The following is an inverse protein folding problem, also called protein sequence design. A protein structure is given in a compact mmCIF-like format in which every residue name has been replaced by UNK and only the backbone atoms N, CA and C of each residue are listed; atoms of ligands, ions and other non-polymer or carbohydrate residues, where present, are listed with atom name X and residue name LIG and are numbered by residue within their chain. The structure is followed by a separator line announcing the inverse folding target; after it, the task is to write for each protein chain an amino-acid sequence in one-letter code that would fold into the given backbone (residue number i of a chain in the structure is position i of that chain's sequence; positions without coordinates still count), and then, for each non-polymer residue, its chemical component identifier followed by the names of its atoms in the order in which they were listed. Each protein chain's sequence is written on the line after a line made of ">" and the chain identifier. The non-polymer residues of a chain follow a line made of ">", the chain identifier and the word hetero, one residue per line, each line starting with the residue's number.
data_IF_741890468894
#
_entry.id   IF_741890468894
#
_cell.length_a   1.000
_cell.length_b   1.000
_cell.length_c   1.000
_cell.angle_alpha   90.00
_cell.angle_beta   90.00
_cell.angle_gamma   90.00
#
_symmetry.space_group_name_H-M   'P 1'
#
loop_
_entity.id
_entity.type
_entity.pdbx_description
1 polymer ?
#
# COMPACT_ATOMS: atom_id res chain seq x y z
N UNK A 1 8.23 11.30 -1.48
CA UNK A 1 7.47 10.47 -1.40
C UNK A 1 6.26 10.10 -1.52
N UNK A 2 5.21 9.30 -2.11
CA UNK A 2 4.31 9.37 -3.07
C UNK A 2 3.54 8.37 -2.47
N UNK A 3 2.10 8.35 -1.81
CA UNK A 3 1.79 7.08 -1.03
C UNK A 3 0.48 7.10 -2.35
N UNK A 4 -0.17 6.27 -3.01
CA UNK A 4 -1.48 6.24 -3.97
C UNK A 4 -2.22 4.69 -3.30
N UNK A 5 -3.05 4.78 -2.64
CA UNK A 5 -4.30 3.83 -2.11
C UNK A 5 -4.43 2.79 -3.32
N UNK A 6 -4.54 1.51 -3.37
CA UNK A 6 -5.09 1.13 -4.34
C UNK A 6 -6.55 0.14 -4.27
N UNK A 7 -7.30 0.28 -4.87
CA UNK A 7 -8.49 -0.79 -5.15
C UNK A 7 -8.58 -2.09 -5.60
N UNK A 8 -9.42 -2.97 -5.43
CA UNK A 8 -9.25 -3.96 -6.25
C UNK A 8 -9.26 -4.17 -7.75
N UNK A 9 -9.38 -3.11 -8.94
CA UNK A 9 -9.44 -3.15 -9.88
C UNK A 9 -7.73 -2.62 -10.36
N UNK A 10 -7.91 -1.25 -9.60
CA UNK A 10 -5.89 -0.68 -10.01
C UNK A 10 -5.11 -1.88 -9.92
N UNK A 11 -5.60 -2.39 -8.19
CA UNK A 11 -4.39 -3.85 -8.26
C UNK A 11 -4.30 -4.92 -9.11
N UNK A 12 -5.57 -5.43 -9.86
CA UNK A 12 -6.08 -6.47 -11.20
C UNK A 12 -5.00 -5.63 -12.27
N UNK A 13 -5.33 -4.16 -12.29
CA UNK A 13 -4.85 -3.69 -13.58
C UNK A 13 -3.27 -4.02 -13.82
N UNK A 14 -2.82 -3.92 -12.66
CA UNK A 14 -1.19 -3.74 -12.77
C UNK A 14 -0.47 -5.28 -12.66
N UNK A 15 -1.23 -6.23 -12.13
CA UNK A 15 -1.07 -7.51 -12.63
C UNK A 15 -1.28 -7.81 -13.55
N UNK A 16 -2.25 -7.85 -14.58
CA UNK A 16 -2.68 -7.98 -16.08
C UNK A 16 -1.75 -7.01 -16.71
N UNK A 17 -1.23 -5.74 -16.53
CA UNK A 17 -0.21 -5.18 -17.28
C UNK A 17 1.58 -6.24 -17.22
N UNK A 18 1.92 -6.42 -15.75
CA UNK A 18 3.02 -7.34 -16.02
C UNK A 18 3.03 -8.60 -16.34
N UNK A 19 2.11 -9.37 -15.92
CA UNK A 19 1.57 -10.88 -17.03
C UNK A 19 1.95 -10.17 -18.52
N UNK A 20 1.55 -9.22 -19.06
CA UNK A 20 1.46 -8.85 -20.30
C UNK A 20 2.99 -8.80 -21.09
N UNK A 21 3.09 -7.61 -19.98
CA UNK A 21 4.48 -7.62 -20.46
C UNK A 21 6.02 -8.37 -20.57
N UNK A 22 5.73 -9.59 -19.86
CA UNK A 22 6.57 -10.70 -19.24
C UNK A 22 5.98 -12.02 -20.03
N UNK A 23 5.21 -11.73 -20.57
CA UNK A 23 4.49 -12.16 -21.82
C UNK A 23 4.29 -13.85 -20.75
N UNK A 24 4.05 -13.92 -20.04
CA UNK A 24 3.56 -14.95 -19.18
C UNK A 24 1.93 -15.81 -19.07
N UNK A 25 1.86 -16.30 -19.58
CA UNK A 25 0.63 -16.91 -20.40
C UNK A 25 0.93 -18.49 -19.79
N UNK A 26 1.69 -19.21 -18.99
CA UNK A 26 1.29 -20.45 -18.82
C UNK A 26 0.73 -20.31 -17.33
N UNK A 27 -0.97 -21.33 -17.23
CA UNK A 27 -1.47 -21.20 -16.22
C UNK A 27 -1.26 -21.24 -14.96
N UNK A 28 0.28 -22.21 -14.95
CA UNK A 28 0.95 -22.28 -13.52
C UNK A 28 1.74 -21.15 -12.91
N UNK A 29 2.09 -20.54 -14.02
CA UNK A 29 3.31 -19.45 -13.65
C UNK A 29 2.12 -18.14 -13.47
N UNK A 30 0.94 -18.27 -14.18
CA UNK A 30 0.36 -16.79 -14.15
C UNK A 30 -0.60 -17.15 -12.56
N UNK A 31 -0.79 -18.11 -12.10
CA UNK A 31 -0.92 -18.77 -10.19
C UNK A 31 -0.15 -18.53 -9.46
N UNK A 32 1.26 -18.20 -10.08
CA UNK A 32 2.20 -18.59 -8.89
C UNK A 32 2.35 -17.04 -8.54
N UNK A 33 2.28 -15.76 -9.96
CA UNK A 33 2.43 -14.53 -9.83
C UNK A 33 0.88 -13.67 -9.52
N UNK A 34 -0.30 -14.65 -9.57
CA UNK A 34 -1.49 -14.38 -8.57
C UNK A 34 -1.32 -14.42 -7.26
N UNK A 35 -0.35 -15.75 -7.09
CA UNK A 35 -0.64 -15.70 -5.43
C UNK A 35 0.51 -14.51 -4.72
N UNK A 36 1.42 -14.02 -5.35
CA UNK A 36 2.27 -13.14 -4.69
C UNK A 36 1.24 -11.78 -4.66
N UNK A 37 0.27 -11.49 -5.73
CA UNK A 37 -0.24 -10.59 -5.55
C UNK A 37 -1.57 -10.46 -4.96
N UNK A 38 -2.09 -11.40 -4.20
CA UNK A 38 -3.21 -11.84 -3.64
C UNK A 38 -2.41 -11.74 -2.16
N UNK A 39 -1.74 -12.03 -1.70
CA UNK A 39 -0.95 -11.60 -0.61
C UNK A 39 -1.10 -10.24 -0.02
N UNK A 40 -0.78 -9.36 -1.37
CA UNK A 40 -0.77 -7.98 -1.25
C UNK A 40 -1.83 -7.64 -1.23
N UNK A 41 -3.32 -7.70 -1.58
CA UNK A 41 -4.21 -7.51 -1.09
C UNK A 41 -4.97 -8.03 0.06
N UNK A 42 -4.87 -6.99 0.89
CA UNK A 42 -5.58 -7.97 2.38
C UNK A 42 -7.10 -8.52 2.35
N UNK A 43 -7.13 -9.87 2.85
CA UNK A 43 -8.50 -10.66 2.51
C UNK A 43 -9.82 -10.29 3.18
N UNK A 44 -9.78 -8.92 4.18
CA UNK A 44 -10.06 -8.81 5.23
C UNK A 44 -10.20 -7.30 5.61
N UNK A 45 -10.64 -6.47 4.47
CA UNK A 45 -10.63 -5.10 4.80
C UNK A 45 -9.70 -4.30 5.71
N UNK A 46 -8.52 -4.68 5.14
CA UNK A 46 -7.21 -3.63 5.14
C UNK A 46 -7.36 -2.61 3.87
N UNK A 47 -6.59 -1.95 3.79
CA UNK A 47 -5.93 -1.25 3.06
C UNK A 47 -4.72 -1.37 2.08
N UNK A 48 -4.50 -1.37 0.58
CA UNK A 48 -3.24 -1.69 -0.27
C UNK A 48 -3.01 -0.33 -0.94
N UNK A 49 -1.89 0.00 -1.25
CA UNK A 49 -1.58 1.43 -1.86
C UNK A 49 -0.06 0.65 -2.42
N UNK A 50 0.24 1.89 -3.45
CA UNK A 50 1.61 1.60 -4.20
C UNK A 50 2.36 2.54 -3.42
N UNK A 51 3.89 2.47 -2.68
CA UNK A 51 4.59 3.87 -2.62
C UNK A 51 5.77 3.83 -3.51
N UNK A 52 6.09 5.10 -3.78
CA UNK A 52 6.53 5.57 -4.79
C UNK A 52 7.87 6.55 -3.91
N UNK A 53 9.23 6.31 -3.86
CA UNK A 53 10.14 7.38 -4.29
C UNK A 53 10.82 7.73 -5.05
N UNK A 54 10.47 8.96 -5.51
CA UNK A 54 10.32 9.85 -6.75
C UNK A 54 11.62 10.93 -6.59
N UNK A 55 12.43 10.98 -7.01
CA UNK A 55 13.31 11.68 -6.81
C UNK A 55 13.98 12.24 -8.12
N UNK A 56 14.26 13.36 -8.69
CA UNK A 56 14.51 13.84 -10.25
C UNK A 56 15.96 13.38 -10.59
N UNK A 57 17.12 13.59 -9.92
CA UNK A 57 18.41 13.55 -10.07
C UNK A 57 18.67 11.88 -9.81
N UNK A 58 19.48 10.96 -10.50
CA UNK A 58 19.70 9.79 -10.45
C UNK A 58 20.49 9.54 -9.52
N UNK A 59 21.77 10.59 -9.51
CA UNK A 59 22.90 10.05 -7.98
C UNK A 59 21.86 10.50 -6.50
N UNK A 60 21.04 11.78 -7.13
CA UNK A 60 20.60 11.71 -5.26
C UNK A 60 19.64 10.67 -4.65
N UNK A 61 19.15 10.53 -6.12
CA UNK A 61 17.99 8.98 -5.95
C UNK A 61 18.30 8.01 -5.12
N UNK A 62 19.50 7.15 -5.88
CA UNK A 62 20.24 6.18 -5.68
C UNK A 62 20.82 6.39 -3.95
N UNK A 63 21.27 7.88 -4.07
CA UNK A 63 21.83 7.84 -2.62
C UNK A 63 20.47 7.63 -1.55
N UNK A 64 19.57 8.82 -1.76
CA UNK A 64 18.58 8.81 -1.07
C UNK A 64 17.68 6.74 -0.56
N UNK A 65 17.81 6.46 -1.53
CA UNK A 65 17.47 4.89 -1.46
C UNK A 65 18.24 3.77 -0.46
N UNK A 66 19.08 4.24 -0.48
CA UNK A 66 20.47 3.64 0.16
C UNK A 66 19.93 4.30 1.78
N UNK A 67 19.99 5.55 2.27
CA UNK A 67 19.25 6.30 3.11
C UNK A 67 18.42 5.78 3.91
N UNK A 68 17.44 5.29 3.27
CA UNK A 68 15.94 4.95 3.54
C UNK A 68 15.71 3.36 3.82
N UNK A 69 16.80 2.63 3.85
CA UNK A 69 17.07 1.63 4.59
C UNK A 69 16.49 1.05 5.98
N UNK A 70 15.70 0.07 6.30
CA UNK A 70 14.46 0.42 7.22
C UNK A 70 13.12 1.21 7.34
N UNK A 71 12.85 1.71 6.07
CA UNK A 71 11.61 2.20 5.53
C UNK A 71 10.00 1.65 5.72
N UNK A 72 10.42 0.24 5.52
CA UNK A 72 9.40 -0.50 5.15
C UNK A 72 9.09 -1.06 7.35
N UNK A 73 9.97 -0.38 7.89
CA UNK A 73 9.34 -0.54 9.49
C UNK A 73 9.32 0.58 9.77
N UNK A 74 8.84 1.52 9.23
CA UNK A 74 9.11 3.40 9.52
C UNK A 74 7.59 3.57 9.55
N UNK A 75 7.06 3.52 8.79
CA UNK A 75 5.78 3.45 8.07
C UNK A 75 4.51 2.66 8.60
N UNK A 76 3.35 3.96 9.30
CA UNK A 76 2.34 3.95 9.68
C UNK A 76 1.27 4.53 9.54
N UNK A 77 -0.12 3.81 9.59
CA UNK A 77 -1.15 4.88 9.31
C UNK A 77 -1.86 4.96 10.72
N UNK A 78 -2.23 6.40 11.00
CA UNK A 78 -2.73 6.75 12.53
C UNK A 78 -4.01 7.31 12.60
N UNK A 79 -4.77 6.28 13.27
CA UNK A 79 -6.18 6.49 12.87
C UNK A 79 -7.07 7.07 14.20
N UNK A 80 -6.82 8.69 14.71
CA UNK A 80 -7.24 8.60 15.87
C UNK A 80 -5.94 8.07 16.82
N UNK A 81 -6.43 7.21 17.93
CA UNK A 81 -5.73 6.63 18.72
C UNK A 81 -5.28 5.42 18.41
N UNK A 82 -5.63 4.97 17.26
CA UNK A 82 -5.14 3.60 16.59
C UNK A 82 -4.01 3.50 15.61
N UNK A 83 -2.91 2.50 15.92
CA UNK A 83 -1.97 2.77 15.16
C UNK A 83 -1.69 1.63 14.25
N UNK A 84 -1.49 1.65 13.06
CA UNK A 84 -1.72 0.60 12.26
C UNK A 84 -0.25 0.47 11.18
N UNK A 85 0.61 -0.41 11.92
CA UNK A 85 1.69 -0.21 10.79
C UNK A 85 1.68 -1.12 9.56
N UNK A 86 2.58 -0.30 8.57
CA UNK A 86 2.60 -0.97 7.23
C UNK A 86 2.87 -2.48 7.25
N UNK A 87 2.47 -2.86 6.35
CA UNK A 87 3.30 -4.15 5.79
C UNK A 87 4.13 -4.22 4.63
N UNK A 88 5.11 -4.39 3.85
CA UNK A 88 5.29 -4.66 2.62
C UNK A 88 5.71 -5.72 1.53
N UNK A 89 5.79 -5.46 0.62
CA UNK A 89 6.14 -6.38 0.02
C UNK A 89 7.01 -7.57 -0.19
N UNK A 90 7.66 -8.51 -0.43
CA UNK A 90 8.65 -9.31 -0.73
C UNK A 90 9.79 -8.69 -1.86
N UNK A 91 9.02 -8.83 -2.95
CA UNK A 91 9.48 -8.31 -3.76
C UNK A 91 10.18 -7.13 -4.26
N UNK A 92 10.31 -5.67 -4.06
CA UNK A 92 11.52 -4.79 -3.12
C UNK A 92 12.40 -4.96 -1.94
N UNK A 93 12.74 -6.00 -1.67
CA UNK A 93 13.31 -5.75 -0.31
C UNK A 93 14.98 -6.36 -0.74
N UNK A 94 15.73 -4.84 -0.35
CA UNK A 94 17.44 -5.32 -0.68
C UNK A 94 17.76 -4.91 0.54
N UNK A 95 19.17 -5.18 1.01
CA UNK A 95 19.62 -5.41 2.21
C UNK A 95 20.41 -3.89 2.16
N UNK A 96 20.92 -3.15 1.37
CA UNK A 96 21.59 -2.13 1.02
C UNK A 96 20.64 -1.00 0.13
N UNK A 97 19.28 -0.98 -0.12
CA UNK A 97 18.47 0.29 -0.51
C UNK A 97 17.06 -0.49 -0.48
N UNK A 98 16.25 0.45 -0.61
CA UNK A 98 14.80 0.30 -0.37
C UNK A 98 14.72 0.23 -2.09
N UNK A 99 13.92 -0.50 -2.89
CA UNK A 99 12.84 -0.28 -4.06
C UNK A 99 12.51 1.33 -4.21
N UNK A 100 12.71 1.48 -5.37
CA UNK A 100 11.41 2.69 -5.65
C UNK A 100 10.57 2.87 -5.78
N UNK A 101 9.94 1.50 -5.85
CA UNK A 101 8.34 1.34 -5.74
C UNK A 101 8.42 0.29 -5.41
N UNK A 102 7.06 0.09 -4.18
CA UNK A 102 7.01 -0.53 -3.26
C UNK A 102 5.41 -1.14 -3.10
N UNK A 103 4.84 -2.21 -3.34
CA UNK A 103 3.82 -2.46 -2.31
C UNK A 103 3.24 -2.35 -0.87
N UNK A 104 2.47 -2.05 -0.36
CA UNK A 104 2.10 -1.50 0.90
C UNK A 104 0.45 -2.18 1.62
N UNK A 105 0.73 -2.57 2.57
CA UNK A 105 -0.64 -3.21 2.84
C UNK A 105 -0.85 -2.98 4.66
N UNK A 106 -1.87 -2.41 4.92
CA UNK A 106 -2.11 -2.14 6.34
C UNK A 106 -3.48 -3.12 6.65
N UNK A 107 -3.39 -3.72 7.91
CA UNK A 107 -3.89 -5.25 8.12
C UNK A 107 -5.04 -3.95 9.27
N UNK A 108 -6.58 -3.32 8.85
CA UNK A 108 -6.91 -2.90 9.75
C UNK A 108 -7.74 -4.01 10.93
N UNK A 109 -7.24 -3.52 12.30
CA UNK A 109 -8.14 -4.25 12.93
C UNK A 109 -9.77 -3.45 13.32
N UNK A 110 -10.05 -3.83 14.08
CA UNK A 110 -11.69 -3.77 13.96
C UNK A 110 -12.18 -2.44 14.44
N UNK A 111 -11.11 -1.83 15.73
CA UNK A 111 -11.23 -0.51 15.84
C UNK A 111 -10.64 0.14 15.23
N UNK A 112 -9.67 0.32 14.06
CA UNK A 112 -8.97 1.01 13.62
C UNK A 112 -10.20 1.34 12.36
N UNK A 113 -11.00 0.31 12.04
CA UNK A 113 -12.20 0.28 10.64
C UNK A 113 -12.76 1.14 11.09
N UNK A 114 -13.37 1.58 12.61
CA UNK A 114 -14.14 2.15 13.10
C UNK A 114 -13.94 3.31 12.93
N UNK A 115 -12.73 4.21 13.37
CA UNK A 115 -12.31 4.88 13.70
C UNK A 115 -12.37 5.85 12.23
N UNK A 116 -11.60 4.75 10.87
CA UNK A 116 -11.38 5.37 9.34
C UNK A 116 -12.79 5.19 8.86
N UNK A 117 -13.88 4.84 9.48
CA UNK A 117 -15.37 5.23 9.56
C UNK A 117 -15.96 6.77 9.72
N UNK A 118 -15.61 6.82 10.96
CA UNK A 118 -15.72 8.09 11.70
C UNK A 118 -15.61 9.13 11.29
N UNK A 119 -16.49 10.25 10.65
CA UNK A 119 -16.40 11.61 10.13
C UNK A 119 -15.01 12.61 10.78
N UNK A 120 -15.91 12.64 12.11
CA UNK A 120 -14.63 13.00 13.48
C UNK A 120 -13.12 12.55 13.76
N UNK A 121 -12.81 11.38 13.21
CA UNK A 121 -11.36 10.89 13.13
C UNK A 121 -10.60 10.98 12.15
N UNK A 122 -9.24 12.10 12.36
CA UNK A 122 -8.46 12.38 11.52
C UNK A 122 -7.55 11.39 11.59
N UNK A 123 -6.97 10.74 10.10
CA UNK A 123 -6.34 9.90 9.53
C UNK A 123 -5.01 10.88 9.12
N UNK A 124 -4.16 9.84 9.08
CA UNK A 124 -3.07 10.29 8.84
C UNK A 124 -1.82 9.17 8.59
N UNK A 125 -1.00 9.19 7.28
CA UNK A 125 0.41 8.42 6.89
C UNK A 125 1.42 8.99 7.83
N UNK A 126 2.42 8.44 8.83
CA UNK A 126 3.48 9.12 9.47
C UNK A 126 4.80 7.84 8.72
N UNK A 127 5.61 8.45 8.83
CA UNK A 127 7.25 8.11 8.53
C UNK A 127 7.88 8.19 10.02
N UNK A 128 8.09 7.54 10.28
CA UNK A 128 9.48 7.87 11.46
C UNK A 128 10.47 6.70 11.44
N UNK A 129 11.66 7.38 10.16
CA UNK A 129 12.33 6.65 9.97
C UNK A 129 13.34 7.93 10.45
N UNK A 130 15.33 7.20 10.95
CA UNK A 130 16.22 8.01 12.03
C UNK A 130 16.62 9.25 10.43
N UNK A 131 16.68 8.69 9.28
CA UNK A 131 16.69 9.92 8.51
C UNK A 131 15.31 10.86 7.44
N UNK A 132 13.95 10.22 8.11
CA UNK A 132 13.17 10.88 7.08
C UNK A 132 11.92 10.63 7.81
N UNK A 133 11.47 11.82 8.61
CA UNK A 133 10.27 12.10 9.42
C UNK A 133 9.58 12.88 8.46
N UNK A 134 8.28 12.25 8.47
CA UNK A 134 7.12 12.65 7.71
C UNK A 134 5.47 12.65 8.15
N UNK A 135 4.89 13.62 7.98
CA UNK A 135 3.28 12.94 8.18
C UNK A 135 2.56 13.48 7.43
N UNK A 136 1.51 12.76 6.86
CA UNK A 136 0.55 13.41 5.53
C UNK A 136 -1.03 13.21 6.00
N UNK A 137 -1.75 14.32 6.59
CA UNK A 137 -3.31 13.88 6.78
C UNK A 137 -4.37 13.70 5.76
N UNK A 138 -4.78 12.97 5.27
CA UNK A 138 -5.88 12.82 4.60
C UNK A 138 -6.92 13.46 4.41
N UNK A 139 -7.24 14.06 3.18
CA UNK A 139 -8.45 14.29 3.53
C UNK A 139 -9.67 14.04 3.55
N UNK A 140 -10.70 14.59 3.82
CA UNK A 140 -12.22 13.71 4.00
C UNK A 140 -12.55 13.27 3.16
N UNK A 141 -12.12 13.97 1.54
CA UNK A 141 -12.82 12.84 0.75
C UNK A 141 -11.71 11.58 0.25
N UNK A 142 -10.42 11.83 0.64
CA UNK A 142 -9.93 10.49 0.68
C UNK A 142 -10.21 9.58 1.34
N UNK A 143 -10.15 10.05 2.67
CA UNK A 143 -10.90 9.06 3.46
C UNK A 143 -12.14 8.47 3.58
N UNK A 144 -13.22 9.27 2.67
CA UNK A 144 -14.39 8.63 2.42
C UNK A 144 -14.27 7.35 1.38
N UNK A 145 -13.15 8.01 0.40
CA UNK A 145 -13.22 7.30 -0.47
C UNK A 145 -13.11 5.75 -0.32
N UNK A 146 -11.70 5.49 0.63
CA UNK A 146 -10.96 4.38 1.38
C UNK A 146 -11.96 3.94 2.34
N UNK A 147 -13.39 4.37 3.16
CA UNK A 147 -14.39 4.03 3.67
C UNK A 147 -14.91 3.06 2.67
N UNK A 148 -15.76 3.64 1.50
CA UNK A 148 -16.41 2.74 0.70
C UNK A 148 -16.01 1.48 0.31
N UNK A 149 -15.04 1.37 -0.34
CA UNK A 149 -14.17 0.28 -0.22
C UNK A 149 -14.11 -0.81 0.35
N UNK A 150 -14.23 -0.46 2.13
CA UNK A 150 -14.27 -0.96 2.93
C UNK A 150 -15.75 -1.68 3.61
N UNK A 151 -16.88 -1.32 2.73
CA UNK A 151 -18.05 -1.26 3.21
C UNK A 151 -18.45 -2.71 2.32
N UNK A 152 -18.89 -3.81 3.71
CA UNK A 152 -19.36 -5.23 3.04
C UNK A 152 -20.19 -5.39 2.10
N UNK A 153 -21.14 -4.55 1.99
CA UNK A 153 -22.23 -4.32 0.59
C UNK A 153 -21.43 -3.89 -0.59
N UNK A 154 -20.36 -3.51 -0.88
CA UNK A 154 -19.57 -3.25 -1.73
C UNK A 154 -18.60 -4.44 -2.52
N UNK A 155 -18.17 -4.65 -1.22
CA UNK A 155 -17.04 -5.92 -1.15
C UNK A 155 -17.46 -7.13 -2.04
N UNK A 156 -18.71 -7.20 -2.07
CA UNK A 156 -19.52 -8.47 -2.58
C UNK A 156 -19.78 -8.07 -4.44
N UNK A 157 -20.28 -7.06 -4.36
CA UNK A 157 -20.53 -6.80 -6.20
C UNK A 157 -19.36 -6.59 -6.52
N UNK A 158 -18.04 -6.22 -6.42
CA UNK A 158 -16.74 -6.24 -6.99
C UNK A 158 -16.28 -7.95 -7.25
N UNK A 159 -16.43 -8.65 -6.41
CA UNK A 159 -16.20 -9.98 -6.24
C UNK A 159 -17.25 -10.53 -7.55
N UNK A 160 -18.09 -10.33 -8.42
CA UNK A 160 -19.04 -10.94 -8.97
C UNK A 160 -19.56 -10.21 -10.45
N UNK A 161 -18.57 -8.90 -10.69
CA UNK A 161 -17.93 -8.84 -12.16
C UNK A 161 -17.11 -9.23 -12.84
#
# INVERSE_FOLDING_TARGET
>A
MTLVFEDHDTVLSQVQEMLRAERITMPSAVAEELAVYNDLVPEDGGLSATLMIEVEDPEVRERRRRELVGLDEALTLELGDVTVRASFDALGRFEDRVAAVRFVSFALPPDGRERLLDPGTAVSLRVHHPRYEATATLSDEARRSLAVDLDPVNAEASRKG
#
